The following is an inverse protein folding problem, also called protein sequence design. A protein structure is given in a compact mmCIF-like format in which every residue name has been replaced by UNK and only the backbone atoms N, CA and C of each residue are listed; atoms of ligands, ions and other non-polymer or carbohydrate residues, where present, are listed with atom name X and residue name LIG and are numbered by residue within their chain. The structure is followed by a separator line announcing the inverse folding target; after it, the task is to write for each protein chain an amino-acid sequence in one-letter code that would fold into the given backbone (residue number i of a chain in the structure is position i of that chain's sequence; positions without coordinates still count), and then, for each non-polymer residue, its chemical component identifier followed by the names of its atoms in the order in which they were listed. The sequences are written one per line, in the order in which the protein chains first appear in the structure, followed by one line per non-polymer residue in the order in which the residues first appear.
data_IF_184980457873
#
_entry.id   IF_184980457873
#
_cell.length_a   1.000
_cell.length_b   1.000
_cell.length_c   1.000
_cell.angle_alpha   90.00
_cell.angle_beta   90.00
_cell.angle_gamma   90.00
#
_symmetry.space_group_name_H-M   'P 1'
#
loop_
_entity.id
_entity.type
_entity.pdbx_description
1 polymer ?
#
# COMPACT_ATOMS: atom_id res chain seq x y z
N UNK A 1 -37.22 -25.12 33.22
CA UNK A 1 -36.73 -23.71 32.89
C UNK A 1 -35.92 -23.08 33.18
N UNK A 2 -34.99 -22.98 32.74
CA UNK A 2 -33.72 -21.39 32.70
C UNK A 2 -33.85 -20.68 32.13
N UNK A 3 -34.41 -19.44 32.06
CA UNK A 3 -35.12 -17.84 31.58
C UNK A 3 -33.36 -17.97 30.31
N UNK A 4 -33.21 -17.42 29.29
CA UNK A 4 -32.36 -17.01 28.05
C UNK A 4 -32.26 -15.91 28.75
N UNK A 5 -30.62 -15.57 28.61
CA UNK A 5 -30.54 -14.35 28.28
C UNK A 5 -30.14 -13.58 27.24
N UNK A 6 -30.93 -12.88 26.17
CA UNK A 6 -30.11 -12.91 25.09
C UNK A 6 -29.65 -11.53 25.01
N UNK A 7 -28.55 -11.27 25.19
CA UNK A 7 -27.47 -10.09 25.34
C UNK A 7 -26.95 -9.63 23.83
N UNK A 8 -27.97 -8.69 23.38
CA UNK A 8 -27.97 -8.01 21.75
C UNK A 8 -26.72 -6.93 22.08
N UNK A 9 -25.28 -7.85 21.84
CA UNK A 9 -24.45 -6.49 21.62
C UNK A 9 -24.01 -6.13 20.14
N UNK A 10 -24.80 -4.80 20.05
CA UNK A 10 -24.89 -3.84 18.77
C UNK A 10 -23.71 -3.34 18.58
N UNK A 11 -22.57 -3.50 17.95
CA UNK A 11 -21.08 -3.35 17.95
C UNK A 11 -21.58 -2.55 16.43
N UNK A 12 -21.67 -1.30 17.09
CA UNK A 12 -21.33 -0.01 16.72
C UNK A 12 -19.85 0.25 16.69
N UNK A 13 -18.82 0.10 15.67
CA UNK A 13 -17.46 0.28 15.72
C UNK A 13 -17.28 0.45 14.11
N UNK A 14 -18.22 1.03 13.29
CA UNK A 14 -17.60 1.13 11.56
C UNK A 14 -17.49 2.52 11.58
N UNK A 15 -17.22 3.64 12.24
CA UNK A 15 -16.99 4.84 12.14
C UNK A 15 -16.08 5.47 11.46
N UNK A 16 -15.05 5.28 12.33
CA UNK A 16 -13.70 6.37 13.03
C UNK A 16 -12.77 6.32 11.29
N UNK A 17 -12.64 5.01 9.94
CA UNK A 17 -11.79 5.45 9.39
C UNK A 17 -11.93 5.68 8.05
N UNK A 18 -13.10 6.55 7.66
CA UNK A 18 -13.19 7.12 6.53
C UNK A 18 -13.00 8.57 6.35
N UNK A 19 -11.71 8.82 7.23
CA UNK A 19 -10.99 10.47 7.38
C UNK A 19 -9.67 10.29 6.87
N UNK A 20 -9.27 9.15 6.64
CA UNK A 20 -7.58 8.99 6.51
C UNK A 20 -7.70 8.56 5.04
N UNK A 21 -8.55 8.46 4.69
CA UNK A 21 -8.95 8.34 2.94
C UNK A 21 -8.31 9.29 1.82
N UNK A 22 -8.93 10.49 2.61
CA UNK A 22 -9.13 11.52 2.21
C UNK A 22 -7.64 12.67 1.87
N UNK A 23 -7.04 11.83 2.03
CA UNK A 23 -5.18 12.43 2.49
C UNK A 23 -4.26 12.40 1.07
N UNK A 24 -5.41 10.96 0.24
CA UNK A 24 -4.55 10.12 -0.86
C UNK A 24 -4.96 9.93 -1.69
N UNK A 25 -6.40 11.08 -2.28
CA UNK A 25 -6.70 11.77 -3.25
C UNK A 25 -5.69 12.24 -3.99
N UNK A 26 -5.10 12.08 -4.82
CA UNK A 26 -4.25 13.06 -6.20
C UNK A 26 -5.15 14.32 -6.03
N UNK A 27 -4.34 15.34 -5.66
CA UNK A 27 -5.17 16.19 -6.51
C UNK A 27 -5.87 15.94 -7.86
N UNK A 28 -7.13 15.74 -7.72
CA UNK A 28 -7.70 15.91 -9.23
C UNK A 28 -7.25 16.94 -9.88
N UNK A 29 -6.27 17.04 -10.91
CA UNK A 29 -6.45 18.18 -11.80
C UNK A 29 -7.56 18.77 -12.15
N UNK A 30 -7.97 20.00 -11.23
CA UNK A 30 -9.20 20.65 -12.05
C UNK A 30 -8.59 21.14 -13.02
N UNK A 31 -9.26 20.33 -14.44
CA UNK A 31 -8.78 21.01 -15.19
C UNK A 31 -9.78 22.56 -15.68
N UNK A 32 -9.73 23.29 -14.93
CA UNK A 32 -10.32 24.65 -15.35
C UNK A 32 -10.84 23.91 -16.82
N UNK A 33 -11.87 24.73 -17.08
CA UNK A 33 -12.34 24.51 -18.29
C UNK A 33 -12.06 26.11 -18.54
N UNK A 34 -11.13 27.07 -18.45
CA UNK A 34 -11.17 28.36 -19.11
C UNK A 34 -11.68 28.04 -20.38
N UNK A 35 -12.73 28.51 -20.46
CA UNK A 35 -13.41 29.37 -22.08
C UNK A 35 -13.00 30.20 -21.89
N UNK A 36 -12.35 30.78 -22.62
CA UNK A 36 -12.09 31.69 -24.12
C UNK A 36 -12.39 33.47 -22.98
N UNK A 37 -10.91 33.81 -23.80
CA UNK A 37 -10.57 34.96 -23.97
C UNK A 37 -9.45 35.31 -25.25
N UNK A 38 -9.81 35.56 -26.03
CA UNK A 38 -9.37 35.96 -27.04
C UNK A 38 -8.61 37.72 -26.82
N UNK A 39 -7.24 37.58 -26.83
CA UNK A 39 -6.65 38.74 -27.44
C UNK A 39 -5.55 38.73 -28.16
N UNK A 40 -5.74 39.27 -29.45
CA UNK A 40 -4.64 39.48 -30.13
C UNK A 40 -4.00 40.89 -29.88
N UNK A 41 -2.62 40.67 -30.32
CA UNK A 41 -1.76 42.07 -30.91
C UNK A 41 -0.57 42.26 -30.17
N UNK A 42 0.43 41.47 -30.96
CA UNK A 42 1.74 42.50 -30.90
C UNK A 42 3.03 43.25 -30.00
N UNK A 43 3.88 42.74 -29.75
CA UNK A 43 5.07 43.75 -30.30
C UNK A 43 6.69 42.54 -29.90
N UNK A 44 7.57 42.72 -30.89
CA UNK A 44 8.85 42.26 -31.40
C UNK A 44 10.53 43.15 -30.66
N UNK A 45 10.76 42.41 -29.96
CA UNK A 45 12.48 42.99 -29.68
C UNK A 45 12.94 41.25 -30.37
N UNK A 46 13.65 41.88 -31.67
CA UNK A 46 14.93 41.13 -32.45
C UNK A 46 16.44 41.28 -31.66
N UNK A 47 16.25 39.93 -30.44
CA UNK A 47 17.88 40.52 -29.73
C UNK A 47 18.20 38.72 -29.54
N UNK A 48 19.17 38.30 -31.15
CA UNK A 48 19.78 37.00 -30.63
C UNK A 48 20.65 36.71 -29.59
N UNK A 49 20.08 35.88 -28.66
CA UNK A 49 20.06 35.19 -27.98
C UNK A 49 20.91 33.52 -28.12
N UNK A 50 22.12 33.72 -28.86
CA UNK A 50 23.02 32.31 -29.27
C UNK A 50 22.10 31.31 -28.29
N UNK A 51 21.99 30.28 -29.33
CA UNK A 51 21.25 29.18 -28.14
C UNK A 51 22.14 28.50 -27.64
N UNK A 52 22.36 28.77 -26.30
CA UNK A 52 22.75 27.62 -25.15
C UNK A 52 21.91 26.67 -25.18
N UNK A 53 22.20 25.24 -26.13
CA UNK A 53 21.85 24.27 -26.18
C UNK A 53 21.69 23.71 -24.77
N UNK A 54 20.90 23.88 -24.09
CA UNK A 54 20.57 23.99 -22.39
C UNK A 54 20.55 22.42 -22.59
N UNK A 55 21.96 21.75 -21.69
CA UNK A 55 21.82 20.12 -21.55
C UNK A 55 20.61 20.27 -20.36
N UNK A 56 19.80 19.25 -21.20
CA UNK A 56 18.70 18.60 -20.44
C UNK A 56 19.15 18.16 -19.00
N UNK A 57 18.52 18.59 -18.12
CA UNK A 57 19.02 17.67 -16.57
C UNK A 57 18.76 16.53 -16.91
N UNK A 58 19.77 15.88 -16.80
CA UNK A 58 19.29 14.18 -16.66
C UNK A 58 18.70 13.94 -15.61
N UNK A 59 18.10 13.31 -14.60
CA UNK A 59 17.42 12.66 -13.75
C UNK A 59 18.86 12.35 -12.81
N UNK A 60 18.83 12.41 -11.81
CA UNK A 60 19.91 11.81 -10.69
C UNK A 60 19.97 10.29 -10.54
N UNK A 61 20.94 9.78 -11.39
CA UNK A 61 20.88 8.45 -11.06
C UNK A 61 20.64 7.94 -9.30
N UNK A 62 19.86 6.94 -9.42
CA UNK A 62 19.24 6.35 -7.98
C UNK A 62 20.62 5.64 -7.31
N UNK A 63 21.19 5.93 -6.22
CA UNK A 63 22.17 5.37 -5.18
C UNK A 63 21.35 3.93 -5.24
N UNK A 64 22.50 3.08 -5.29
CA UNK A 64 22.59 1.04 -4.98
C UNK A 64 22.00 1.02 -3.66
N UNK A 65 21.38 2.02 -2.80
CA UNK A 65 20.75 1.81 -1.64
C UNK A 65 19.38 2.23 -1.84
N UNK A 66 18.81 3.00 -2.74
CA UNK A 66 17.78 3.44 -3.01
C UNK A 66 17.30 2.18 -3.63
N UNK A 67 17.38 1.83 -4.88
CA UNK A 67 17.21 0.71 -5.71
C UNK A 67 17.27 -0.63 -5.13
N UNK A 68 17.94 -0.76 -4.12
CA UNK A 68 17.87 -2.36 -3.18
C UNK A 68 16.55 -1.79 -2.53
N UNK A 69 16.05 -0.99 -1.90
CA UNK A 69 15.35 -0.54 -0.81
C UNK A 69 14.05 -0.74 -1.78
N UNK A 70 14.07 -0.08 -2.68
CA UNK A 70 12.41 -0.10 -3.72
C UNK A 70 11.96 -1.77 -4.34
N UNK A 71 13.43 -2.53 -4.60
CA UNK A 71 13.15 -3.90 -5.15
C UNK A 71 12.76 -4.24 -4.13
N UNK A 72 13.51 -4.08 -2.46
CA UNK A 72 12.91 -4.96 -1.32
C UNK A 72 11.11 -4.80 -0.55
N UNK A 73 11.12 -3.88 -0.68
CA UNK A 73 9.67 -2.94 -1.02
C UNK A 73 8.40 -3.49 -1.73
N UNK A 74 8.66 -3.90 -2.71
CA UNK A 74 8.20 -4.44 -3.65
C UNK A 74 8.11 -6.17 -3.53
N UNK A 75 9.09 -6.37 -3.19
CA UNK A 75 9.21 -8.17 -2.99
C UNK A 75 8.10 -8.45 -1.67
N UNK A 76 8.44 -7.85 -0.52
CA UNK A 76 7.49 -8.01 0.43
C UNK A 76 5.92 -7.47 0.09
N UNK A 77 5.38 -6.65 -0.44
CA UNK A 77 4.41 -6.24 -1.06
C UNK A 77 3.76 -7.07 -1.82
N UNK A 78 4.49 -7.76 -2.50
CA UNK A 78 4.05 -8.97 -3.72
C UNK A 78 3.83 -10.11 -2.64
N UNK A 79 4.46 -10.24 -1.81
CA UNK A 79 4.12 -11.81 -0.36
C UNK A 79 3.34 -11.14 -0.44
N UNK A 80 2.39 -10.32 0.47
CA UNK A 80 1.43 -9.49 1.21
C UNK A 80 0.35 -10.21 0.43
N UNK A 81 0.22 -9.17 -1.16
CA UNK A 81 -0.56 -9.30 -2.18
C UNK A 81 -1.03 -10.26 -2.21
N UNK A 82 -0.12 -11.76 -2.34
CA UNK A 82 -0.26 -12.51 -3.14
C UNK A 82 -1.10 -13.90 -1.55
N UNK A 83 -0.48 -13.71 -0.21
CA UNK A 83 -1.16 -14.32 0.78
C UNK A 83 -2.88 -13.48 0.98
N UNK A 84 -3.11 -11.97 0.92
CA UNK A 84 -4.27 -11.29 1.20
C UNK A 84 -5.44 -11.66 -0.02
N UNK A 85 -4.65 -12.62 -1.61
CA UNK A 85 -5.99 -12.68 -2.44
C UNK A 85 -6.24 -14.34 -2.17
N UNK A 86 -5.25 -15.24 -1.59
CA UNK A 86 -5.40 -16.40 -1.12
C UNK A 86 -6.85 -16.23 0.12
N UNK A 87 -6.27 -15.51 0.74
CA UNK A 87 -7.73 -15.04 2.28
C UNK A 87 -8.43 -14.45 1.73
N UNK A 88 -8.84 -13.66 0.85
CA UNK A 88 -10.32 -13.18 -0.21
C UNK A 88 -10.91 -14.30 -0.66
N UNK A 89 -10.31 -15.61 -1.08
CA UNK A 89 -10.98 -16.53 -1.83
C UNK A 89 -11.32 -17.51 -0.83
N UNK A 90 -10.71 -17.95 -0.04
CA UNK A 90 -10.25 -18.90 0.71
C UNK A 90 -11.35 -18.96 1.93
N UNK A 91 -10.73 -17.73 2.35
CA UNK A 91 -11.68 -17.25 3.78
C UNK A 91 -12.88 -18.09 4.37
N UNK A 92 -12.85 -19.15 5.42
CA UNK A 92 -14.00 -19.58 5.57
C UNK A 92 -14.99 -18.73 6.35
N UNK A 93 -14.70 -17.30 6.75
CA UNK A 93 -15.51 -16.72 7.71
C UNK A 93 -15.75 -15.61 6.60
N UNK A 94 -16.85 -14.85 6.82
CA UNK A 94 -17.11 -13.44 5.83
C UNK A 94 -16.03 -12.56 6.58
N UNK A 95 -15.44 -12.40 7.99
CA UNK A 95 -14.76 -11.22 8.43
C UNK A 95 -13.72 -11.41 7.99
N UNK A 96 -12.40 -12.65 7.99
CA UNK A 96 -11.18 -13.03 7.69
C UNK A 96 -11.81 -12.81 5.98
N UNK A 97 -12.45 -12.85 4.89
CA UNK A 97 -12.52 -12.74 3.88
C UNK A 97 -12.68 -10.75 3.50
N UNK A 98 -12.97 -10.38 4.43
CA UNK A 98 -13.50 -8.28 4.78
C UNK A 98 -11.92 -8.24 4.95
N UNK A 99 -11.11 -8.57 5.60
CA UNK A 99 -10.04 -8.50 6.33
C UNK A 99 -8.92 -8.36 5.37
N UNK A 100 -9.16 -9.78 4.69
CA UNK A 100 -8.35 -10.29 3.23
C UNK A 100 -8.59 -9.06 2.09
N UNK A 101 -9.62 -8.80 2.14
CA UNK A 101 -10.18 -7.71 0.60
C UNK A 101 -9.16 -6.31 0.85
N UNK A 102 -9.26 -5.92 2.13
CA UNK A 102 -8.97 -4.79 2.75
C UNK A 102 -7.21 -4.82 2.84
N UNK A 103 -6.57 -5.91 3.15
CA UNK A 103 -5.26 -5.75 2.78
C UNK A 103 -5.06 -5.75 0.99
N UNK A 104 -5.83 -6.07 0.49
CA UNK A 104 -5.44 -6.62 -1.15
C UNK A 104 -5.51 -5.10 -1.69
N UNK A 105 -6.53 -4.22 -1.17
CA UNK A 105 -7.08 -3.03 -1.60
C UNK A 105 -5.67 -1.81 -1.44
N UNK A 106 -5.45 -2.20 -0.10
CA UNK A 106 -4.14 -1.30 0.27
C UNK A 106 -3.32 -1.70 -0.51
N UNK A 107 -2.30 -2.60 -0.27
CA UNK A 107 -1.12 -3.24 -1.15
C UNK A 107 -1.55 -2.86 -2.25
N UNK A 108 -2.36 -3.26 -3.68
CA UNK A 108 -2.96 -2.72 -4.45
C UNK A 108 -2.00 -0.97 -4.88
N UNK A 109 -2.45 -0.44 -3.86
CA UNK A 109 -2.55 1.48 -4.04
C UNK A 109 -0.51 1.59 -3.57
N UNK A 110 -0.34 0.47 -2.74
CA UNK A 110 1.43 0.67 -2.41
C UNK A 110 1.94 0.21 -3.79
N UNK A 111 1.78 -0.95 -4.28
CA UNK A 111 2.21 -1.49 -5.52
C UNK A 111 2.18 -0.25 -6.54
N UNK A 112 1.22 -0.02 -7.04
CA UNK A 112 1.08 1.46 -8.12
C UNK A 112 1.97 2.80 -7.89
N UNK A 113 2.11 3.11 -6.37
CA UNK A 113 3.23 4.14 -5.42
C UNK A 113 4.53 3.48 -5.49
N UNK A 114 4.62 2.33 -5.91
CA UNK A 114 6.73 1.69 -5.49
C UNK A 114 6.67 2.05 -7.31
N UNK A 115 5.58 1.43 -8.39
CA UNK A 115 5.54 1.46 -9.99
C UNK A 115 6.03 3.21 -10.20
N UNK A 116 5.46 4.05 -9.81
CA UNK A 116 5.27 5.55 -10.03
C UNK A 116 6.63 5.73 -9.25
N UNK A 117 7.19 5.28 -8.56
CA UNK A 117 8.92 5.67 -7.82
C UNK A 117 9.89 5.14 -8.83
N UNK A 118 9.51 3.73 -9.23
CA UNK A 118 10.20 3.21 -9.30
C UNK A 118 10.94 4.01 -10.82
N UNK A 119 9.71 4.07 -11.79
CA UNK A 119 9.99 4.29 -12.81
C UNK A 119 10.50 5.70 -13.22
N UNK A 120 10.18 6.52 -12.43
CA UNK A 120 10.85 7.90 -12.48
C UNK A 120 12.38 7.88 -12.00
N UNK A 121 12.75 6.54 -11.24
CA UNK A 121 14.23 6.75 -10.99
C UNK A 121 14.90 5.62 -12.13
N UNK A 122 14.00 5.11 -13.06
CA UNK A 122 14.79 4.26 -13.95
C UNK A 122 14.87 2.61 -14.02
N UNK A 123 14.30 2.57 -12.59
CA UNK A 123 14.19 1.57 -11.96
C UNK A 123 13.34 0.10 -12.25
N UNK A 124 13.68 -0.80 -12.47
CA UNK A 124 12.69 -2.32 -13.24
C UNK A 124 12.33 -2.81 -12.19
N UNK A 125 11.32 -3.06 -11.30
CA UNK A 125 10.71 -3.57 -10.63
C UNK A 125 9.86 -5.39 -10.66
N UNK A 126 11.27 -5.95 -10.69
CA UNK A 126 10.85 -7.50 -10.66
C UNK A 126 9.72 -8.24 -9.52
N UNK A 127 8.91 -9.00 -10.19
CA UNK A 127 7.95 -9.74 -9.11
C UNK A 127 8.74 -11.34 -8.55
N UNK A 128 9.22 -11.93 -7.45
CA UNK A 128 9.65 -12.96 -7.46
C UNK A 128 8.45 -14.18 -7.22
N UNK A 129 8.63 -15.08 -7.10
CA UNK A 129 7.56 -15.82 -6.78
C UNK A 129 7.51 -16.16 -5.37
N UNK A 130 6.51 -16.77 -4.89
CA UNK A 130 7.06 -16.64 -3.32
C UNK A 130 6.50 -18.36 -3.16
N UNK A 131 7.81 -19.26 -2.59
CA UNK A 131 7.10 -20.66 -2.22
C UNK A 131 6.61 -20.84 -1.05
N UNK A 132 5.87 -19.84 -0.20
CA UNK A 132 5.79 -20.18 1.02
C UNK A 132 4.05 -20.11 1.20
N UNK A 133 3.48 -19.52 0.14
CA UNK A 133 1.98 -20.02 -0.35
C UNK A 133 1.58 -21.58 0.03
N UNK A 134 2.19 -21.73 0.03
CA UNK A 134 1.44 -23.97 -0.19
C UNK A 134 0.92 -24.28 1.08
N UNK A 135 1.12 -23.52 2.11
CA UNK A 135 0.80 -24.11 3.73
C UNK A 135 -0.89 -23.88 3.75
N UNK A 136 -0.62 -22.31 3.19
CA UNK A 136 -1.92 -21.82 3.34
C UNK A 136 -3.01 -22.23 1.91
N UNK A 137 -2.60 -22.89 0.77
CA UNK A 137 -3.02 -23.18 -0.30
C UNK A 137 -3.42 -24.77 0.17
N UNK A 138 -2.76 -25.31 1.23
CA UNK A 138 -2.67 -27.18 1.52
C UNK A 138 -3.95 -27.06 2.86
N UNK A 139 -4.39 -25.74 3.38
CA UNK A 139 -4.72 -25.60 4.71
C UNK A 139 -6.44 -26.35 4.59
N UNK A 140 -6.72 -26.90 5.13
CA UNK A 140 -8.40 -27.18 5.88
C UNK A 140 -9.44 -26.42 6.20
N UNK A 141 -10.28 -26.08 5.37
CA UNK A 141 -11.26 -24.78 5.76
C UNK A 141 -11.43 -24.62 7.21
N UNK A 142 -11.71 -25.06 8.06
CA UNK A 142 -11.55 -24.98 9.42
C UNK A 142 -10.29 -24.44 10.07
N UNK A 143 -9.13 -23.98 9.69
CA UNK A 143 -8.13 -23.91 9.99
C UNK A 143 -7.07 -23.16 9.16
N UNK A 144 -8.23 -22.88 8.05
CA UNK A 144 -7.41 -21.68 6.96
C UNK A 144 -7.55 -20.07 7.91
N UNK A 145 -8.87 -20.03 8.44
CA UNK A 145 -8.77 -18.65 8.83
C UNK A 145 -7.66 -18.24 10.02
N UNK A 146 -7.87 -19.20 10.81
CA UNK A 146 -6.14 -19.23 12.00
C UNK A 146 -4.90 -18.98 11.60
N UNK A 147 -4.75 -19.64 10.93
CA UNK A 147 -3.21 -20.20 9.94
C UNK A 147 -2.94 -19.09 9.06
N UNK A 148 -4.17 -18.40 8.67
CA UNK A 148 -4.20 -16.80 7.57
C UNK A 148 -3.80 -15.79 7.86
N UNK A 149 -4.83 -15.40 9.24
CA UNK A 149 -4.57 -14.48 10.30
C UNK A 149 -2.94 -14.53 11.05
N UNK A 150 -2.54 -16.02 11.76
CA UNK A 150 -1.27 -16.23 11.90
C UNK A 150 0.07 -15.27 10.77
N UNK A 151 0.04 -16.19 9.65
CA UNK A 151 0.63 -16.03 8.76
C UNK A 151 0.78 -14.25 8.30
N UNK A 152 -0.73 -13.30 8.33
CA UNK A 152 -0.82 -12.01 8.39
C UNK A 152 0.37 -11.75 8.99
N UNK A 153 -0.15 -11.58 10.47
CA UNK A 153 0.49 -11.22 11.48
C UNK A 153 1.90 -11.33 11.78
N UNK A 154 2.51 -12.83 11.08
CA UNK A 154 3.98 -12.20 11.23
C UNK A 154 4.49 -11.81 10.28
N UNK A 155 3.86 -11.88 9.08
CA UNK A 155 4.42 -10.70 8.18
C UNK A 155 4.66 -9.60 8.38
N UNK A 156 3.40 -9.35 8.75
CA UNK A 156 3.41 -7.62 8.89
C UNK A 156 4.66 -7.01 10.25
N UNK A 157 4.40 -7.92 11.38
CA UNK A 157 5.71 -8.08 12.81
C UNK A 157 6.73 -8.12 11.84
N UNK A 158 7.28 -8.86 10.93
CA UNK A 158 8.74 -8.99 10.72
C UNK A 158 8.83 -7.78 9.62
N UNK A 159 7.91 -7.67 8.68
CA UNK A 159 8.04 -6.06 8.12
C UNK A 159 8.27 -4.56 8.50
N UNK A 160 7.41 -4.55 9.50
CA UNK A 160 7.56 -3.30 10.54
C UNK A 160 9.10 -2.45 10.76
N UNK A 161 10.22 -3.84 11.48
CA UNK A 161 11.83 -3.31 11.57
C UNK A 161 12.59 -2.91 9.90
N UNK A 162 11.71 -3.25 9.02
CA UNK A 162 12.47 -3.22 8.11
C UNK A 162 12.08 -1.73 7.82
N UNK A 163 10.68 -1.45 7.49
CA UNK A 163 10.15 -0.69 7.35
C UNK A 163 10.45 0.64 7.80
N UNK A 164 10.63 0.82 9.28
CA UNK A 164 11.32 1.48 9.88
C UNK A 164 13.16 2.08 10.03
N UNK A 165 13.78 0.66 9.45
CA UNK A 165 15.13 0.97 8.97
C UNK A 165 15.30 1.76 7.54
N UNK A 166 14.74 1.27 6.85
CA UNK A 166 14.33 2.04 5.36
C UNK A 166 13.76 3.77 5.73
N UNK A 167 12.72 4.12 6.39
CA UNK A 167 12.58 5.37 6.77
C UNK A 167 13.75 6.39 7.92
N UNK A 168 14.21 5.57 7.81
CA UNK A 168 16.07 6.26 8.43
C UNK A 168 16.90 6.70 7.78
N UNK A 169 17.29 5.91 6.57
CA UNK A 169 17.95 6.16 5.49
C UNK A 169 17.34 6.80 4.22
N UNK A 170 18.70 7.65 4.00
CA UNK A 170 18.40 9.14 2.85
C UNK A 170 17.90 8.20 1.93
N UNK A 171 16.58 9.04 1.43
CA UNK A 171 16.03 8.49 0.00
C UNK A 171 15.45 10.28 -0.13
N UNK A 172 14.64 10.08 -1.82
CA UNK A 172 13.55 11.02 -2.12
C UNK A 172 12.40 11.19 -1.56
N UNK A 173 12.33 12.43 -1.44
CA UNK A 173 10.89 13.08 -0.62
C UNK A 173 9.81 11.92 -0.93
N UNK A 174 9.58 11.89 -1.78
CA UNK A 174 8.72 10.61 -2.05
C UNK A 174 8.39 9.21 -1.69
N UNK A 175 9.66 9.05 -2.05
CA UNK A 175 10.19 7.34 -1.03
C UNK A 175 10.24 7.12 0.15
N UNK A 176 10.63 8.58 1.43
CA UNK A 176 10.38 8.66 2.58
C UNK A 176 8.73 8.48 3.18
N UNK A 177 8.38 9.68 1.78
CA UNK A 177 6.34 9.54 2.46
C UNK A 177 5.44 8.26 2.05
N UNK A 178 6.19 7.34 1.21
CA UNK A 178 5.25 6.01 0.93
C UNK A 178 6.13 5.08 2.31
N UNK A 179 7.54 5.38 2.58
CA UNK A 179 7.65 4.25 3.58
C UNK A 179 7.08 4.80 4.75
N UNK A 180 7.02 6.12 5.18
CA UNK A 180 5.92 6.28 6.48
C UNK A 180 4.63 6.17 6.28
N UNK A 181 4.06 6.23 5.59
CA UNK A 181 2.94 5.63 5.10
C UNK A 181 2.45 4.01 4.91
N UNK A 182 3.36 3.15 4.67
CA UNK A 182 3.47 1.87 4.63
C UNK A 182 3.38 1.12 6.44
N UNK A 183 4.48 1.91 7.36
CA UNK A 183 4.48 2.00 8.69
C UNK A 183 3.62 1.96 9.17
N UNK A 184 2.48 2.64 9.28
CA UNK A 184 1.35 3.14 10.03
C UNK A 184 0.35 1.62 9.47
N UNK A 185 -0.11 1.69 8.06
CA UNK A 185 -0.45 0.80 7.49
C UNK A 185 -0.65 -0.68 7.71
N UNK A 186 0.98 -1.01 7.73
CA UNK A 186 1.16 -2.27 8.14
C UNK A 186 0.37 -2.37 9.79
N UNK A 187 0.97 -1.40 10.42
CA UNK A 187 0.43 -0.94 11.93
C UNK A 187 -0.67 -1.63 12.25
N UNK A 188 -1.84 -1.32 11.20
CA UNK A 188 -3.41 -0.99 10.96
C UNK A 188 -3.41 -2.65 11.04
N UNK A 189 -3.41 -2.91 9.71
CA UNK A 189 -3.58 -4.25 8.94
C UNK A 189 -2.91 -5.32 10.07
N UNK A 190 -1.80 -5.77 11.12
CA UNK A 190 -1.75 -6.15 12.05
C UNK A 190 -2.08 -6.05 13.37
N UNK A 191 -2.62 -4.88 13.65
CA UNK A 191 -3.49 -4.93 14.82
C UNK A 191 -5.14 -5.53 14.68
N UNK A 192 -5.16 -5.21 13.24
CA UNK A 192 -6.55 -6.35 12.76
C UNK A 192 -6.95 -7.51 12.82
N UNK A 193 -5.76 -8.02 12.67
CA UNK A 193 -5.32 -9.65 12.24
C UNK A 193 -5.09 -10.22 13.87
N UNK A 194 -4.12 -9.66 14.79
CA UNK A 194 -4.29 -9.78 16.35
C UNK A 194 -5.73 -9.86 17.19
N UNK A 195 -6.43 -8.89 16.50
CA UNK A 195 -7.60 -8.66 17.28
C UNK A 195 -8.51 -9.91 16.64
N UNK A 196 -8.39 -9.92 15.60
CA UNK A 196 -9.10 -11.14 15.39
C UNK A 196 -8.46 -12.90 15.98
N UNK A 197 -7.90 -13.04 15.97
CA UNK A 197 -6.87 -13.92 16.83
C UNK A 197 -6.79 -14.32 18.12
N UNK A 198 -7.68 -12.83 18.78
CA UNK A 198 -7.86 -13.32 20.18
C UNK A 198 -9.41 -14.60 20.55
N UNK A 199 -9.50 -15.40 21.38
CA UNK A 199 -10.50 -15.53 21.97
C UNK A 199 -12.00 -15.65 21.95
N UNK A 200 -12.85 -16.20 21.15
CA UNK A 200 -13.84 -15.59 20.53
C UNK A 200 -14.52 -14.66 19.65
N UNK A 201 -12.97 -14.33 18.82
CA UNK A 201 -13.42 -13.86 17.56
C UNK A 201 -14.24 -14.47 16.73
N UNK A 202 -15.14 -13.83 15.93
CA UNK A 202 -15.81 -14.30 14.92
C UNK A 202 -14.92 -15.04 13.45
N UNK A 203 -13.55 -16.00 14.03
CA UNK A 203 -13.37 -16.42 12.76
C UNK A 203 -13.24 -17.82 12.46
#
# INVERSE_FOLDING_TARGET
MRLGVLLILAVCGVAVWAQNAATWRRPERQRASVAGERRSTTARPTGGRLQQEGAVPQPPVPTPTVSSRLLRMNASNEALLQVAQIGEKRGATTVVRRYARRVTLDHRKVKAMLQEEAERLGINLRSAPQPELRQLESAAPTEFDHLFLQTMAAKDQAFIPELNQSARQPATRSLQLLTHNLVALVRIHLTLAQELLKPGAPV
#
